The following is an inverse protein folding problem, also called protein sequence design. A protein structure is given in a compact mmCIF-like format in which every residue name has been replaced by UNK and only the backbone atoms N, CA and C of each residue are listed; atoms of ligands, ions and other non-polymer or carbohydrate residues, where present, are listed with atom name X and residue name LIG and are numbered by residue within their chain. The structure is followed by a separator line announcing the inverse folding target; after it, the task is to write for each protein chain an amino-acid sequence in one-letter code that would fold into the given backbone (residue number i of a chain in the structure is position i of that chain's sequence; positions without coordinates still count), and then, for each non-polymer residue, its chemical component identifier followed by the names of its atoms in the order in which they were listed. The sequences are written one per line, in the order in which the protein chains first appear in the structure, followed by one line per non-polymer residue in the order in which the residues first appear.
data_IF_737832602305
#
_entry.id   IF_737832602305
#
_cell.length_a   1.000
_cell.length_b   1.000
_cell.length_c   1.000
_cell.angle_alpha   90.00
_cell.angle_beta   90.00
_cell.angle_gamma   90.00
#
_symmetry.space_group_name_H-M   'P 1'
#
loop_
_entity.id
_entity.type
_entity.pdbx_description
1 polymer ?
#
# COMPACT_ATOMS: atom_id res chain seq x y z
N UNK A 1 -8.83 0.98 5.19
CA UNK A 1 -8.71 1.35 4.07
C UNK A 1 -8.52 2.13 3.45
N UNK A 2 -8.92 2.40 2.40
CA UNK A 2 -8.22 3.70 1.62
C UNK A 2 -9.43 4.65 2.00
N UNK A 3 -9.04 6.09 2.10
CA UNK A 3 -9.81 6.94 2.30
C UNK A 3 -10.83 7.55 0.85
N UNK A 4 -12.06 8.14 1.13
CA UNK A 4 -13.17 8.11 0.01
C UNK A 4 -12.32 9.62 0.08
N UNK A 5 -12.60 9.97 -1.52
CA UNK A 5 -12.38 11.24 -2.77
C UNK A 5 -10.51 10.85 -2.65
N UNK A 6 -9.72 10.26 -2.72
CA UNK A 6 -8.74 9.77 -2.70
C UNK A 6 -8.43 8.91 -3.93
N UNK A 7 -7.46 8.77 -4.51
CA UNK A 7 -6.70 7.09 -5.59
C UNK A 7 -6.69 6.40 -4.82
N UNK A 8 -6.65 6.02 -3.44
CA UNK A 8 -6.73 4.65 -3.01
C UNK A 8 -8.17 4.39 -2.14
N UNK A 9 -9.11 5.31 -2.52
CA UNK A 9 -10.30 4.31 -2.48
C UNK A 9 -10.87 3.18 -2.79
N UNK A 10 -11.14 2.61 -2.17
CA UNK A 10 -12.07 1.06 -2.12
C UNK A 10 -10.67 0.23 -1.77
N UNK A 11 -9.54 1.06 -1.58
CA UNK A 11 -7.99 -0.39 -1.54
C UNK A 11 -8.04 -0.30 0.08
N UNK A 12 -7.74 -1.94 0.17
CA UNK A 12 -7.48 -2.49 1.74
C UNK A 12 -5.69 -2.94 1.46
N UNK A 13 -5.16 -1.96 2.65
CA UNK A 13 -4.42 -2.10 2.60
C UNK A 13 -3.61 -2.78 4.39
N UNK A 14 -2.43 -3.40 3.94
CA UNK A 14 -1.85 -3.99 5.54
C UNK A 14 -0.50 -3.21 5.60
N UNK A 15 -0.89 -3.35 7.31
CA UNK A 15 0.35 -2.28 7.74
C UNK A 15 0.42 -3.79 8.81
N UNK A 16 2.25 -3.88 8.74
CA UNK A 16 3.05 -4.24 10.07
C UNK A 16 3.55 -3.16 10.98
N UNK A 17 3.26 -3.72 12.06
CA UNK A 17 3.44 -2.35 12.70
C UNK A 17 4.69 -3.18 14.38
N UNK A 18 5.79 -3.09 14.26
CA UNK A 18 6.72 -3.41 15.10
C UNK A 18 6.78 -2.27 16.49
N UNK A 19 6.90 -2.71 17.94
CA UNK A 19 7.31 -2.02 19.01
C UNK A 19 8.68 -2.47 19.43
N UNK A 20 9.61 -1.63 19.33
CA UNK A 20 10.81 -1.89 20.16
C UNK A 20 10.63 -2.09 21.78
N UNK A 21 11.67 -2.30 22.24
CA UNK A 21 11.56 -2.58 23.68
C UNK A 21 11.50 -1.68 24.48
N UNK A 22 11.75 -0.65 23.89
CA UNK A 22 11.83 1.06 24.44
C UNK A 22 10.78 1.51 24.10
N UNK A 23 9.58 1.46 23.69
CA UNK A 23 8.43 1.82 23.74
C UNK A 23 7.83 2.08 25.01
N UNK A 24 7.22 3.34 25.36
CA UNK A 24 6.90 4.53 23.97
C UNK A 24 7.96 5.45 24.22
N UNK A 25 9.43 5.71 24.64
CA UNK A 25 10.14 6.20 24.54
C UNK A 25 10.61 6.42 23.18
N UNK A 26 10.82 5.47 22.52
CA UNK A 26 10.61 5.06 20.75
C UNK A 26 9.96 4.54 20.11
N UNK A 27 9.77 5.53 18.86
CA UNK A 27 8.60 5.30 18.07
C UNK A 27 8.31 3.91 17.74
N UNK A 28 7.03 3.38 17.48
CA UNK A 28 7.16 2.26 16.68
C UNK A 28 7.72 2.15 15.20
N UNK A 29 7.84 0.88 14.65
CA UNK A 29 8.38 1.18 13.03
C UNK A 29 7.40 0.50 12.62
N UNK A 30 6.36 1.41 11.18
CA UNK A 30 4.99 0.88 10.86
C UNK A 30 5.83 1.05 9.29
N UNK A 31 5.37 -0.64 8.71
CA UNK A 31 5.84 -0.31 6.95
C UNK A 31 4.40 -0.51 6.32
N UNK A 32 3.89 -0.68 5.15
CA UNK A 32 3.28 -1.71 4.75
C UNK A 32 3.38 -2.54 3.75
N UNK A 33 2.86 -3.80 4.43
CA UNK A 33 2.86 -4.86 3.34
C UNK A 33 2.52 -4.92 2.33
N UNK A 34 1.27 -3.86 2.14
CA UNK A 34 1.25 -4.11 0.73
C UNK A 34 1.91 -2.84 -0.15
N UNK A 35 2.25 -3.30 -1.41
CA UNK A 35 2.82 -2.28 -2.49
C UNK A 35 1.71 -1.34 -2.99
N UNK A 36 2.18 0.12 -2.88
CA UNK A 36 1.75 1.23 -2.55
C UNK A 36 2.49 2.40 -3.88
N UNK A 37 1.71 3.05 -4.46
CA UNK A 37 2.68 4.12 -5.56
C UNK A 37 2.31 5.14 -4.65
N UNK A 38 3.39 5.69 -3.84
CA UNK A 38 2.93 7.20 -3.31
C UNK A 38 4.26 7.69 -2.80
N UNK A 39 4.44 9.58 -3.24
CA UNK A 39 5.71 9.83 -3.04
C UNK A 39 6.26 9.53 -1.48
N UNK A 40 5.57 9.28 -0.83
CA UNK A 40 6.17 9.97 0.80
C UNK A 40 6.62 8.21 1.16
N UNK A 41 6.12 6.83 0.47
CA UNK A 41 6.44 5.58 0.82
C UNK A 41 7.06 4.75 -0.36
N UNK A 42 8.12 4.21 -0.19
CA UNK A 42 9.04 3.33 -0.58
C UNK A 42 8.57 2.28 -0.92
N UNK A 43 9.07 1.43 -2.43
CA UNK A 43 8.64 0.20 -2.62
C UNK A 43 8.58 -0.89 -1.42
N UNK A 44 9.37 -0.81 -0.29
CA UNK A 44 9.90 -1.95 0.62
C UNK A 44 8.71 -1.61 1.89
N UNK A 45 7.71 -0.65 1.44
CA UNK A 45 6.62 -0.31 2.28
C UNK A 45 7.02 0.84 3.54
N UNK A 46 8.34 1.04 3.49
CA UNK A 46 8.78 1.84 4.66
C UNK A 46 7.95 3.54 4.29
N UNK A 47 7.49 4.36 5.10
CA UNK A 47 6.95 5.51 5.38
C UNK A 47 7.57 6.47 5.89
N UNK A 48 7.55 8.15 5.36
CA UNK A 48 8.26 8.85 5.73
C UNK A 48 7.39 9.61 6.45
N UNK A 49 7.53 9.65 7.66
CA UNK A 49 6.25 10.42 8.38
C UNK A 49 7.17 10.89 9.57
N UNK A 50 6.95 11.74 9.96
CA UNK A 50 7.73 12.98 11.01
C UNK A 50 7.32 12.63 11.75
N UNK A 51 6.10 12.56 12.87
CA UNK A 51 5.71 11.79 13.50
C UNK A 51 6.29 10.26 14.25
N UNK A 52 6.47 9.82 13.00
CA UNK A 52 7.35 8.43 13.20
C UNK A 52 9.10 8.68 13.42
N UNK A 53 9.61 10.16 13.58
CA UNK A 53 11.03 10.49 13.67
C UNK A 53 10.84 11.46 14.33
N UNK A 54 11.32 12.80 13.71
CA UNK A 54 11.59 13.62 15.28
C UNK A 54 10.22 14.20 15.82
N UNK A 55 9.27 13.85 15.50
CA UNK A 55 8.14 14.47 15.66
C UNK A 55 7.42 13.33 16.68
N UNK A 56 8.08 11.92 16.89
CA UNK A 56 7.77 11.09 17.95
C UNK A 56 7.25 11.52 19.19
N UNK A 57 6.10 11.51 19.72
CA UNK A 57 5.79 11.45 21.57
C UNK A 57 5.67 10.55 22.20
N UNK A 58 5.83 10.10 23.56
CA UNK A 58 4.91 8.95 24.02
C UNK A 58 3.33 9.59 24.66
N UNK A 59 3.23 10.65 24.51
CA UNK A 59 1.56 10.41 24.08
C UNK A 59 1.00 10.60 22.51
N UNK A 60 1.58 10.28 22.01
CA UNK A 60 1.17 9.33 20.39
C UNK A 60 0.23 8.08 20.75
N UNK A 61 -0.97 7.78 20.80
CA UNK A 61 -1.01 6.63 20.57
C UNK A 61 -1.20 5.81 19.09
N UNK A 62 -1.18 4.75 18.63
CA UNK A 62 -1.38 4.39 17.48
C UNK A 62 -2.33 4.61 16.74
N UNK A 63 -3.27 4.38 17.08
CA UNK A 63 -4.78 5.33 16.33
C UNK A 63 -4.84 6.62 16.15
N UNK A 64 -3.40 7.43 16.48
CA UNK A 64 -3.47 8.70 15.98
C UNK A 64 -2.39 8.90 15.01
N UNK A 65 -1.34 7.86 15.09
CA UNK A 65 -0.63 6.94 13.93
C UNK A 65 -1.25 6.56 12.78
N UNK A 66 -2.24 6.05 13.30
CA UNK A 66 -3.20 5.57 11.93
C UNK A 66 -3.62 6.06 10.82
N UNK A 67 -4.20 7.58 11.97
CA UNK A 67 -5.03 8.58 11.33
C UNK A 67 -4.34 9.45 10.33
N UNK A 68 -2.55 9.57 10.92
CA UNK A 68 -1.61 10.76 9.92
C UNK A 68 -1.37 9.57 9.07
N UNK A 69 -1.35 8.57 8.50
CA UNK A 69 -1.04 7.57 7.79
C UNK A 69 -2.08 7.97 6.89
N UNK A 70 -3.32 7.95 7.89
CA UNK A 70 -4.68 7.83 6.00
C UNK A 70 -4.31 9.22 5.93
N UNK A 71 -4.54 10.51 6.48
CA UNK A 71 -3.79 11.82 5.68
C UNK A 71 -3.22 11.69 5.12
N UNK A 72 -1.31 11.30 5.41
CA UNK A 72 -0.44 11.17 4.23
C UNK A 72 -1.39 10.33 2.50
N UNK A 73 -1.91 9.69 2.85
CA UNK A 73 -2.53 9.01 1.77
C UNK A 73 -3.62 10.15 0.62
N UNK A 74 -4.33 10.70 1.85
CA UNK A 74 -4.96 12.36 0.91
C UNK A 74 -4.40 13.10 0.15
N UNK A 75 -3.14 13.71 1.24
CA UNK A 75 -2.32 14.82 0.82
C UNK A 75 -1.12 14.38 1.38
N UNK A 76 -0.43 13.54 0.39
CA UNK A 76 1.01 13.53 0.04
C UNK A 76 1.90 14.64 0.06
N UNK A 77 2.67 14.41 1.00
CA UNK A 77 4.07 15.55 0.96
C UNK A 77 5.18 15.52 -0.16
N UNK A 78 5.30 16.53 -1.37
CA UNK A 78 5.89 16.44 -2.23
C UNK A 78 7.02 17.21 -1.80
N UNK A 79 7.31 17.85 -0.75
CA UNK A 79 8.50 18.35 -0.48
C UNK A 79 9.41 17.47 0.27
N UNK A 80 8.88 16.58 0.91
CA UNK A 80 10.29 15.68 1.17
C UNK A 80 9.41 13.85 1.10
N UNK A 81 9.76 13.96 -0.49
CA UNK A 81 9.56 12.88 -1.16
C UNK A 81 10.41 11.64 -0.65
N UNK A 82 10.13 9.94 -0.54
CA UNK A 82 10.87 9.12 -0.44
C UNK A 82 11.29 8.65 -1.78
N UNK A 83 10.33 9.04 -2.90
CA UNK A 83 10.90 8.51 -4.22
C UNK A 83 10.19 9.56 -4.92
N UNK A 84 11.54 10.14 -5.03
CA UNK A 84 11.67 11.09 -5.95
C UNK A 84 11.25 11.61 -7.59
N UNK A 85 10.96 10.29 -8.18
CA UNK A 85 10.46 10.17 -9.72
C UNK A 85 9.19 10.18 -9.32
N UNK A 86 7.92 10.19 -8.60
CA UNK A 86 6.75 10.01 -8.06
C UNK A 86 6.25 11.38 -7.44
N UNK A 87 7.05 11.77 -6.32
CA UNK A 87 7.01 13.53 -6.74
C UNK A 87 6.92 14.04 -7.52
N UNK A 88 7.58 13.73 -8.33
CA UNK A 88 8.11 14.92 -9.60
C UNK A 88 6.60 14.47 -10.78
N UNK A 89 6.27 13.04 -10.85
CA UNK A 89 5.41 12.84 -11.40
C UNK A 89 3.91 13.56 -10.98
N UNK A 90 4.22 13.85 -9.45
CA UNK A 90 2.83 14.06 -8.84
C UNK A 90 2.82 15.29 -8.91
N UNK A 91 4.09 16.35 -8.97
CA UNK A 91 4.20 18.04 -9.25
C UNK A 91 4.09 18.08 -10.80
N UNK A 92 4.36 17.22 -11.41
CA UNK A 92 4.34 17.27 -13.07
C UNK A 92 3.24 17.27 -13.56
N UNK A 93 2.59 16.56 -13.21
CA UNK A 93 1.26 15.62 -14.15
C UNK A 93 0.53 14.74 -12.92
N UNK A 94 -0.80 16.02 -12.68
CA UNK A 94 -1.83 14.70 -11.36
C UNK A 94 -2.45 14.03 -12.34
N UNK A 95 -2.91 13.80 -13.99
CA UNK A 95 -4.06 13.33 -14.20
C UNK A 95 -2.94 11.84 -14.25
N UNK A 96 -2.14 12.20 -14.51
CA UNK A 96 -1.08 11.07 -14.95
C UNK A 96 -0.63 9.74 -13.41
N UNK A 97 -0.80 11.06 -12.44
CA UNK A 97 -0.32 10.26 -11.31
C UNK A 97 -1.98 9.22 -10.62
N UNK A 98 -2.60 9.93 -11.04
CA UNK A 98 -3.99 9.56 -10.87
C UNK A 98 -4.35 8.56 -11.72
N UNK A 99 -4.20 8.19 -12.79
CA UNK A 99 -4.54 6.94 -13.80
C UNK A 99 -3.38 6.10 -13.18
N UNK A 100 -1.86 6.29 -12.86
CA UNK A 100 -1.07 5.27 -12.61
C UNK A 100 -2.05 4.67 -10.97
N UNK A 101 -2.41 5.44 -9.76
CA UNK A 101 -2.63 4.92 -8.67
C UNK A 101 -4.21 3.79 -8.99
N UNK A 102 -5.14 4.48 -9.99
CA UNK A 102 -6.46 3.68 -10.52
C UNK A 102 -6.01 1.87 -10.63
N UNK A 103 -5.03 2.03 -11.55
CA UNK A 103 -4.20 0.71 -11.98
C UNK A 103 -3.79 -0.24 -10.79
N UNK A 104 -3.44 0.43 -10.02
CA UNK A 104 -2.95 -0.70 -8.60
C UNK A 104 -3.56 -0.35 -7.31
N UNK A 105 -4.06 0.12 -7.53
CA UNK A 105 -5.67 0.05 -6.83
C UNK A 105 -6.36 -1.39 -6.77
N UNK A 106 -6.59 -1.59 -8.25
CA UNK A 106 -7.08 -2.55 -8.83
C UNK A 106 -6.17 -3.41 -8.08
N UNK A 107 -5.28 -3.38 -8.09
CA UNK A 107 -4.29 -4.77 -7.66
C UNK A 107 -4.29 -4.77 -6.47
N UNK A 108 -4.50 -3.93 -5.27
CA UNK A 108 -4.80 -4.32 -4.02
C UNK A 108 -5.52 -4.60 -3.29
N UNK A 109 -7.03 -4.43 -4.51
CA UNK A 109 -7.89 -4.28 -3.38
C UNK A 109 -8.63 -6.43 -4.41
N UNK A 110 -7.30 -6.93 -4.19
CA UNK A 110 -7.22 -8.53 -4.30
C UNK A 110 -7.07 -9.22 -2.73
N UNK A 111 -8.03 -8.54 -1.66
CA UNK A 111 -7.70 -9.39 -0.49
C UNK A 111 -9.51 -9.64 -0.54
N UNK A 112 -9.34 -11.00 -0.98
CA UNK A 112 -11.01 -11.94 -0.86
C UNK A 112 -11.04 -11.81 0.48
N UNK A 113 -12.37 -10.83 0.47
CA UNK A 113 -12.64 -10.82 1.57
C UNK A 113 -13.42 -12.41 2.46
N UNK A 114 -13.04 -13.34 1.81
CA UNK A 114 -13.27 -14.93 2.39
C UNK A 114 -12.62 -15.52 2.32
N UNK A 115 -12.26 -15.45 3.89
CA UNK A 115 -11.81 -16.98 4.45
C UNK A 115 -13.34 -17.44 5.06
N UNK A 116 -13.54 -18.32 3.50
CA UNK A 116 -14.42 -19.20 4.19
C UNK A 116 -14.37 -20.11 2.65
N UNK A 117 -13.42 -20.74 2.29
CA UNK A 117 -13.52 -22.41 1.43
C UNK A 117 -15.25 -23.05 0.74
N UNK A 118 -14.68 -23.93 -0.30
CA UNK A 118 -13.71 -24.02 -0.98
C UNK A 118 -14.53 -24.28 -2.94
N UNK A 119 -13.77 -24.68 -3.42
CA UNK A 119 -14.42 -24.84 -4.86
C UNK A 119 -15.26 -23.57 -5.97
N UNK A 120 -14.15 -23.10 -6.94
CA UNK A 120 -14.44 -22.36 -7.80
C UNK A 120 -13.71 -21.47 -8.01
N UNK A 121 -12.17 -21.00 -8.68
CA UNK A 121 -11.43 -20.33 -9.66
C UNK A 121 -11.98 -20.01 -10.80
N UNK A 122 -13.12 -19.30 -10.81
CA UNK A 122 -13.11 -18.31 -11.57
C UNK A 122 -12.20 -16.89 -12.05
N UNK A 123 -10.82 -17.24 -12.44
CA UNK A 123 -10.13 -15.96 -13.47
C UNK A 123 -11.02 -14.79 -13.46
N UNK A 124 -11.04 -13.91 -12.73
CA UNK A 124 -11.17 -12.44 -13.30
C UNK A 124 -10.05 -12.24 -14.15
N UNK A 125 -10.10 -12.25 -15.35
CA UNK A 125 -9.24 -11.59 -15.68
C UNK A 125 -9.93 -9.63 -15.88
N UNK A 126 -9.34 -9.03 -15.34
CA UNK A 126 -9.83 -7.57 -14.76
C UNK A 126 -8.68 -6.73 -15.27
N UNK A 127 -9.31 -6.46 -17.36
CA UNK A 127 -8.29 -5.50 -17.49
C UNK A 127 -8.63 -3.63 -16.95
N UNK A 128 -7.54 -3.54 -16.78
CA UNK A 128 -7.95 -1.87 -16.46
C UNK A 128 -8.30 -1.05 -17.46
N UNK A 129 -9.43 -0.34 -17.12
CA UNK A 129 -10.15 0.41 -18.10
C UNK A 129 -9.21 1.55 -19.06
N UNK A 130 -7.96 2.39 -18.10
CA UNK A 130 -6.66 3.37 -18.74
C UNK A 130 -5.56 2.75 -19.11
N UNK A 131 -4.90 1.42 -19.05
CA UNK A 131 -3.58 1.28 -19.29
C UNK A 131 -3.81 0.11 -20.47
N UNK A 132 -4.86 -0.71 -20.51
CA UNK A 132 -4.57 -1.72 -21.27
C UNK A 132 -3.97 -3.15 -20.80
N UNK A 133 -3.10 -2.86 -19.59
CA UNK A 133 -1.93 -3.62 -18.64
C UNK A 133 -2.90 -4.85 -18.30
N UNK A 134 -2.81 -6.01 -19.09
CA UNK A 134 -3.02 -7.54 -18.65
C UNK A 134 -1.65 -7.69 -17.40
N UNK A 135 -2.27 -7.20 -15.87
CA UNK A 135 -1.25 -7.87 -14.80
C UNK A 135 -1.62 -9.02 -14.76
N UNK A 136 -0.66 -9.98 -15.47
CA UNK A 136 -0.52 -11.21 -15.02
C UNK A 136 0.55 -11.20 -13.79
N UNK A 137 0.24 -11.73 -12.65
CA UNK A 137 0.97 -11.91 -11.70
C UNK A 137 1.54 -13.47 -12.16
N UNK A 138 2.63 -13.95 -12.30
CA UNK A 138 2.96 -14.90 -12.96
C UNK A 138 3.55 -15.78 -11.56
N UNK A 139 2.36 -16.35 -10.92
CA UNK A 139 2.54 -18.06 -9.92
C UNK A 139 3.00 -18.81 -10.57
N UNK A 140 4.28 -18.84 -10.67
CA UNK A 140 5.10 -19.88 -11.12
C UNK A 140 4.52 -21.01 -9.80
N UNK A 141 3.86 -22.31 -9.92
CA UNK A 141 3.36 -23.46 -9.66
C UNK A 141 4.56 -24.37 -9.76
N UNK A 142 5.85 -24.05 -9.33
CA UNK A 142 6.82 -25.54 -9.23
C UNK A 142 5.73 -27.04 -9.05
N UNK A 143 5.28 -27.75 -10.10
CA UNK A 143 4.89 -28.92 -9.94
C UNK A 143 6.11 -29.62 -9.95
N UNK A 144 6.44 -30.00 -8.47
CA UNK A 144 7.72 -31.01 -8.28
C UNK A 144 7.47 -31.75 -6.94
N UNK A 145 6.63 -33.48 -7.33
CA UNK A 145 6.56 -33.79 -6.07
C UNK A 145 5.36 -34.14 -5.49
N UNK A 146 4.64 -35.72 -6.05
CA UNK A 146 5.03 -36.86 -6.54
C UNK A 146 4.48 -38.11 -6.28
N UNK A 147 4.14 -39.33 -7.35
CA UNK A 147 3.76 -40.17 -7.26
C UNK A 147 1.98 -40.52 -6.64
N UNK A 148 1.68 -41.73 -7.98
CA UNK A 148 1.54 -43.09 -7.64
C UNK A 148 0.13 -43.20 -8.91
N UNK A 149 0.03 -44.16 -8.89
CA UNK A 149 -1.17 -45.23 -10.01
C UNK A 149 -0.74 -45.29 -11.83
#
# INVERSE_FOLDING_TARGET
MGPNDSPYQGGVFFLTIHFPTDYPFKPPKVAFTTKIYHPNINSNGSICLDILRSQWSPALTVSKVLLSICSLLCDPNPDDPLVPEIAHTYKADREKYASSLDCLCAMAARVPTDIFLPELILCTQWMCPGCGLLALTNMSFDSRGGRRG
#
